data_IF_540131779677
#
_entry.id   IF_540131779677
#
_cell.length_a   1.000
_cell.length_b   1.000
_cell.length_c   1.000
_cell.angle_alpha   90.00
_cell.angle_beta   90.00
_cell.angle_gamma   90.00
#
_symmetry.space_group_name_H-M   'P 1'
#
loop_
_entity.id
_entity.type
_entity.pdbx_description
1 polymer ?
#
# COMPACT_ATOMS: atom_id res chain seq x y z
N UNK A 1 -27.56 50.96 -29.58
CA UNK A 1 -28.47 50.16 -28.44
C UNK A 1 -28.99 49.30 -28.95
N UNK A 2 -29.56 48.32 -28.60
CA UNK A 2 -29.50 47.48 -27.06
C UNK A 2 -27.87 46.85 -27.24
N UNK A 3 -27.08 46.46 -25.64
CA UNK A 3 -27.69 46.02 -24.17
C UNK A 3 -27.74 44.58 -23.84
N UNK A 4 -26.93 43.74 -23.85
CA UNK A 4 -27.20 43.39 -22.33
C UNK A 4 -25.70 42.27 -22.09
N UNK A 5 -25.12 42.29 -20.97
CA UNK A 5 -24.52 41.38 -20.01
C UNK A 5 -24.73 39.72 -20.81
N UNK A 6 -23.59 38.85 -20.97
CA UNK A 6 -22.76 38.21 -19.98
C UNK A 6 -21.24 38.07 -19.80
N UNK A 7 -21.08 37.74 -18.62
CA UNK A 7 -19.42 37.20 -18.53
C UNK A 7 -19.04 36.03 -19.21
N UNK A 8 -17.87 36.23 -19.94
CA UNK A 8 -16.84 35.22 -20.43
C UNK A 8 -16.73 35.20 -18.78
N UNK A 9 -16.81 34.80 -17.79
CA UNK A 9 -15.47 33.81 -16.90
C UNK A 9 -14.85 32.85 -17.58
N UNK A 10 -13.45 33.41 -17.63
CA UNK A 10 -12.55 32.03 -18.14
C UNK A 10 -12.36 31.15 -16.52
N UNK A 11 -13.22 30.46 -16.30
CA UNK A 11 -13.13 29.30 -14.79
C UNK A 11 -11.68 28.81 -15.36
N UNK A 12 -11.17 29.03 -14.65
CA UNK A 12 -9.98 28.03 -13.78
C UNK A 12 -10.40 26.51 -13.92
N UNK A 13 -10.66 26.24 -14.73
CA UNK A 13 -10.39 24.75 -15.44
C UNK A 13 -9.45 24.25 -14.31
N UNK A 14 -9.89 23.63 -13.15
CA UNK A 14 -9.50 23.77 -11.79
C UNK A 14 -8.52 22.66 -12.03
N UNK A 15 -7.28 22.86 -11.48
CA UNK A 15 -6.03 22.14 -11.42
C UNK A 15 -6.47 20.80 -10.31
N UNK A 16 -7.63 20.64 -10.15
CA UNK A 16 -8.19 19.55 -9.24
C UNK A 16 -8.58 17.90 -10.00
N UNK A 17 -8.05 18.00 -11.07
CA UNK A 17 -8.59 16.58 -11.88
C UNK A 17 -7.25 15.85 -12.54
N UNK A 18 -6.01 16.20 -12.15
CA UNK A 18 -4.64 15.25 -11.98
C UNK A 18 -4.47 14.28 -10.73
N UNK A 19 -4.62 14.92 -9.46
CA UNK A 19 -4.54 14.21 -8.55
C UNK A 19 -5.17 12.85 -7.30
N UNK A 20 -5.27 12.43 -8.31
CA UNK A 20 -7.02 11.04 -7.99
C UNK A 20 -5.97 9.53 -8.46
N UNK A 21 -4.91 9.31 -8.80
CA UNK A 21 -4.28 7.77 -8.76
C UNK A 21 -3.08 7.59 -7.56
N UNK A 22 -3.32 8.09 -6.66
CA UNK A 22 -2.07 7.78 -5.40
C UNK A 22 -2.30 6.19 -4.81
N UNK A 23 -2.86 5.56 -4.83
CA UNK A 23 -3.17 3.88 -4.71
C UNK A 23 -4.72 3.40 -5.21
N UNK A 24 -3.97 2.00 -5.14
CA UNK A 24 -5.64 1.23 -5.74
C UNK A 24 -5.62 -0.22 -4.92
N UNK A 25 -6.78 -0.51 -4.34
CA UNK A 25 -6.94 -1.92 -4.35
C UNK A 25 -7.60 -3.18 -5.01
N UNK A 26 -7.16 -4.13 -5.04
CA UNK A 26 -7.60 -4.96 -6.10
C UNK A 26 -7.87 -6.17 -4.84
N UNK A 27 -8.04 -7.43 -5.45
CA UNK A 27 -8.57 -8.41 -4.55
C UNK A 27 -8.57 -10.00 -5.38
N UNK A 28 -7.37 -10.79 -5.08
CA UNK A 28 -6.79 -12.03 -6.11
C UNK A 28 -7.55 -12.92 -4.79
N UNK A 29 -8.73 -14.10 -4.33
CA UNK A 29 -9.04 -15.07 -3.80
C UNK A 29 -8.86 -14.85 -2.30
N UNK A 30 -8.18 -14.83 -1.59
CA UNK A 30 -7.44 -14.54 -0.18
C UNK A 30 -6.74 -13.35 -0.03
N UNK A 31 -6.32 -12.93 -1.20
CA UNK A 31 -5.31 -12.00 -0.43
C UNK A 31 -5.86 -10.61 -1.26
N UNK A 32 -5.90 -9.57 -0.58
CA UNK A 32 -5.81 -8.01 -0.98
C UNK A 32 -4.50 -7.60 -0.97
N UNK A 33 -4.46 -6.65 -2.74
CA UNK A 33 -3.03 -5.99 -3.28
C UNK A 33 -3.56 -4.86 -3.13
N UNK A 34 -2.90 -4.06 -2.41
CA UNK A 34 -2.55 -2.52 -2.96
C UNK A 34 -1.59 -2.35 -3.40
N UNK A 35 -1.87 -1.17 -4.46
CA UNK A 35 -0.61 -0.45 -5.41
C UNK A 35 -0.77 0.61 -5.13
N UNK A 36 0.82 1.16 -4.53
CA UNK A 36 0.68 2.70 -4.21
C UNK A 36 1.92 3.45 -5.49
N UNK A 37 1.52 4.42 -6.05
CA UNK A 37 2.17 5.28 -7.10
C UNK A 37 2.11 4.20 -8.25
N UNK A 38 1.62 3.12 -9.23
CA UNK A 38 1.42 2.06 -10.05
C UNK A 38 2.92 2.83 -10.96
N UNK A 39 2.59 3.78 -11.77
CA UNK A 39 3.11 4.53 -12.83
C UNK A 39 4.67 4.77 -12.45
N UNK A 40 5.15 4.38 -11.24
CA UNK A 40 6.59 4.56 -10.82
C UNK A 40 7.02 3.50 -10.41
N UNK A 41 6.16 2.05 -9.93
CA UNK A 41 7.09 0.96 -10.27
C UNK A 41 7.39 0.66 -11.82
N UNK A 42 8.47 0.23 -11.58
CA UNK A 42 9.20 -0.54 -12.71
C UNK A 42 9.32 -2.03 -12.08
N UNK A 43 9.25 -3.11 -13.09
CA UNK A 43 9.50 -4.39 -13.00
C UNK A 43 10.68 -4.52 -12.88
N UNK A 44 11.33 -5.21 -11.80
CA UNK A 44 12.94 -5.50 -11.50
C UNK A 44 13.08 -6.95 -11.25
N UNK A 45 14.09 -7.62 -11.91
CA UNK A 45 14.81 -8.96 -10.95
C UNK A 45 15.26 -8.62 -9.88
N UNK A 46 15.46 -7.67 -8.89
CA UNK A 46 15.68 -7.15 -7.66
C UNK A 46 14.42 -6.97 -6.85
N UNK A 47 14.34 -7.53 -5.47
CA UNK A 47 13.04 -7.45 -4.88
C UNK A 47 13.47 -6.99 -3.63
N UNK A 48 12.88 -6.02 -3.25
CA UNK A 48 12.86 -5.65 -1.74
C UNK A 48 11.59 -6.25 -1.10
N UNK A 49 11.39 -7.60 -0.70
CA UNK A 49 10.27 -7.97 0.01
C UNK A 49 10.31 -8.09 1.47
N UNK A 50 9.66 -7.42 2.49
CA UNK A 50 9.12 -7.13 3.67
C UNK A 50 8.10 -7.72 3.83
N UNK A 51 8.15 -8.10 5.76
CA UNK A 51 6.83 -7.84 6.12
C UNK A 51 6.72 -6.47 6.83
N UNK A 52 5.33 -6.76 7.43
CA UNK A 52 4.53 -5.41 7.75
C UNK A 52 4.54 -5.04 9.25
N UNK A 53 4.28 -6.17 10.09
CA UNK A 53 4.25 -6.04 11.25
C UNK A 53 5.23 -6.39 12.24
N UNK A 54 5.99 -5.44 12.85
CA UNK A 54 7.33 -5.63 13.66
C UNK A 54 8.45 -5.58 12.67
N UNK A 55 8.00 -5.47 11.90
CA UNK A 55 9.62 -4.64 10.74
C UNK A 55 9.24 -3.20 10.02
N UNK A 56 8.08 -3.19 9.44
CA UNK A 56 8.08 -1.45 9.15
C UNK A 56 7.08 -0.87 10.22
N UNK A 57 6.75 -1.39 11.03
CA UNK A 57 5.46 -0.81 11.89
C UNK A 57 5.93 -1.78 13.32
N UNK A 58 5.46 -0.81 14.04
CA UNK A 58 5.22 -1.53 15.55
C UNK A 58 3.82 -0.80 15.93
N UNK A 59 2.62 -1.20 16.81
CA UNK A 59 1.86 -0.61 17.60
C UNK A 59 2.48 0.58 18.21
N UNK A 60 1.91 1.73 18.40
CA UNK A 60 2.31 2.89 18.97
C UNK A 60 1.97 2.67 20.93
N UNK A 61 0.86 1.95 20.97
CA UNK A 61 0.42 2.01 22.30
C UNK A 61 1.14 0.74 23.26
N UNK A 62 2.12 -0.11 21.89
CA UNK A 62 2.99 -0.99 22.76
C UNK A 62 2.39 -2.40 23.28
N UNK A 63 0.86 -2.70 22.57
CA UNK A 63 0.20 -3.98 22.35
C UNK A 63 0.31 -5.14 21.29
N UNK A 64 0.39 -6.50 21.52
CA UNK A 64 0.43 -7.11 20.78
C UNK A 64 -0.10 -7.09 19.23
N UNK A 65 -1.27 -6.08 19.20
CA UNK A 65 -2.16 -6.14 18.30
C UNK A 65 -2.85 -4.37 18.36
N UNK A 66 -2.89 -4.01 17.42
CA UNK A 66 -3.36 -2.91 16.73
C UNK A 66 -4.61 -2.73 17.66
N UNK A 67 -5.23 -1.62 17.96
CA UNK A 67 -6.64 -1.53 19.23
C UNK A 67 -7.52 -0.50 18.31
N UNK A 68 -6.99 0.42 16.88
CA UNK A 68 -7.43 0.91 15.43
C UNK A 68 -6.34 1.08 14.69
N UNK A 69 -7.21 1.49 13.62
CA UNK A 69 -5.95 1.47 12.30
C UNK A 69 -5.18 3.08 12.50
N UNK A 70 -4.70 3.53 13.60
CA UNK A 70 -4.34 4.89 13.78
C UNK A 70 -3.44 4.11 15.02
N UNK A 71 -3.62 2.50 15.37
CA UNK A 71 -2.47 2.63 16.60
C UNK A 71 -1.31 1.98 15.87
N UNK A 72 -0.34 2.52 15.18
CA UNK A 72 0.54 2.05 14.74
C UNK A 72 2.24 3.37 14.39
N UNK A 73 3.54 2.82 14.95
CA UNK A 73 4.09 3.70 14.32
C UNK A 73 5.82 3.41 13.81
N UNK A 74 6.25 4.18 13.09
CA UNK A 74 7.00 3.45 12.26
C UNK A 74 8.44 2.68 13.23
N UNK A 75 9.19 1.93 13.25
CA UNK A 75 10.01 1.04 14.11
C UNK A 75 11.02 1.59 14.24
N UNK A 76 11.92 2.27 13.71
CA UNK A 76 12.81 3.46 12.87
C UNK A 76 12.81 3.82 11.67
N UNK A 77 13.35 5.02 11.60
CA UNK A 77 13.64 5.94 10.69
C UNK A 77 14.47 5.18 9.63
N UNK A 78 15.86 4.40 10.45
CA UNK A 78 16.46 3.90 9.68
C UNK A 78 16.39 3.03 8.97
N UNK A 79 14.84 2.00 8.88
CA UNK A 79 14.20 1.38 7.68
C UNK A 79 13.64 2.16 7.12
N UNK A 80 13.25 3.59 7.04
CA UNK A 80 12.34 3.97 6.01
C UNK A 80 14.37 4.52 4.70
N UNK A 81 14.91 5.34 5.50
CA UNK A 81 15.88 5.47 4.92
C UNK A 81 16.74 4.62 3.91
N UNK A 82 16.64 3.32 4.55
CA UNK A 82 17.20 1.67 3.80
C UNK A 82 16.32 1.45 2.73
N UNK A 83 15.27 1.16 2.98
CA UNK A 83 13.90 1.01 1.44
C UNK A 83 14.08 2.17 0.98
N UNK A 84 14.28 3.41 0.91
CA UNK A 84 14.52 4.30 -0.31
C UNK A 84 15.51 4.08 -0.89
N UNK A 85 16.79 3.86 0.12
CA UNK A 85 18.30 3.69 -0.76
C UNK A 85 18.39 2.28 -1.79
N UNK A 86 17.53 1.11 -1.55
CA UNK A 86 17.50 0.26 -2.22
C UNK A 86 16.22 0.19 -3.49
N UNK A 87 15.48 0.96 -3.17
CA UNK A 87 14.44 1.36 -4.18
C UNK A 87 14.98 2.65 -5.54
N UNK A 88 16.05 3.25 -4.93
CA UNK A 88 16.83 4.16 -5.86
C UNK A 88 17.94 3.22 -6.41
N UNK A 89 18.07 1.65 -5.78
CA UNK A 89 19.15 1.14 -6.52
C UNK A 89 18.16 -0.13 -7.44
N UNK A 90 17.09 0.48 -8.10
CA UNK A 90 16.48 -0.24 -9.02
C UNK A 90 15.80 -1.10 -8.19
N UNK A 91 15.40 -1.29 -6.61
CA UNK A 91 14.91 -2.49 -5.98
C UNK A 91 13.21 -2.23 -6.32
N UNK A 92 12.57 -3.50 -6.36
CA UNK A 92 10.99 -3.22 -6.47
C UNK A 92 10.66 -3.48 -4.86
N UNK A 93 10.34 -2.83 -4.75
CA UNK A 93 9.47 -2.85 -2.97
C UNK A 93 7.99 -3.50 -3.34
N UNK A 94 8.29 -4.87 -2.20
CA UNK A 94 6.79 -5.93 -1.81
C UNK A 94 6.89 -5.55 -0.51
N UNK A 95 5.52 -5.62 -0.05
CA UNK A 95 5.28 -5.98 1.16
C UNK A 95 3.94 -7.03 1.56
N UNK A 96 4.60 -8.04 2.11
CA UNK A 96 4.16 -9.32 2.21
C UNK A 96 3.17 -9.39 3.49
N UNK A 97 2.37 -9.31 4.25
CA UNK A 97 1.71 -9.80 5.10
C UNK A 97 0.56 -10.16 5.70
N UNK A 98 0.51 -11.33 6.87
CA UNK A 98 -0.23 -12.38 7.27
C UNK A 98 -1.67 -11.45 8.38
N UNK A 99 -2.27 -11.60 7.86
CA UNK A 99 -3.74 -10.62 8.59
C UNK A 99 -4.72 -11.71 8.44
N UNK A 100 -4.86 -12.66 8.94
CA UNK A 100 -5.72 -14.00 10.03
C UNK A 100 -6.43 -13.71 10.50
N UNK A 101 -6.39 -12.66 11.25
CA UNK A 101 -7.68 -12.09 11.96
C UNK A 101 -9.18 -11.65 11.31
N UNK A 102 -8.81 -11.32 10.02
CA UNK A 102 -9.94 -10.99 8.99
C UNK A 102 -10.52 -12.22 8.70
N UNK A 103 -9.87 -13.34 8.51
CA UNK A 103 -10.94 -14.84 8.16
C UNK A 103 -11.94 -15.31 9.05
N UNK A 104 -11.12 -14.85 10.31
CA UNK A 104 -11.44 -15.28 11.65
C UNK A 104 -12.80 -14.26 12.40
N UNK A 105 -12.89 -13.59 11.56
CA UNK A 105 -14.11 -12.20 11.89
C UNK A 105 -13.29 -11.41 13.21
N UNK A 106 -11.84 -11.30 13.60
CA UNK A 106 -11.46 -11.10 15.18
C UNK A 106 -10.92 -9.20 14.46
N UNK A 107 -11.05 -9.25 13.00
CA UNK A 107 -10.17 -8.18 12.64
C UNK A 107 -11.28 -7.21 10.91
N UNK A 108 -11.24 -6.04 11.23
CA UNK A 108 -12.25 -5.46 9.98
C UNK A 108 -11.20 -4.94 8.84
N UNK A 109 -11.47 -5.64 7.62
CA UNK A 109 -11.03 -5.75 6.43
C UNK A 109 -11.37 -3.99 6.15
N UNK A 110 -11.99 -2.79 5.77
CA UNK A 110 -11.94 -1.30 5.73
C UNK A 110 -10.40 -0.71 6.99
N UNK A 111 -10.81 -1.50 8.29
CA UNK A 111 -9.67 -0.80 9.12
C UNK A 111 -8.26 -1.06 9.12
N UNK A 112 -8.21 -2.44 8.22
CA UNK A 112 -6.82 -3.37 8.36
C UNK A 112 -6.17 -2.37 6.78
N UNK A 113 -6.85 -2.22 5.92
CA UNK A 113 -6.78 -1.33 4.59
C UNK A 113 -6.65 0.04 4.77
N UNK A 114 -7.14 0.27 6.05
CA UNK A 114 -6.97 1.76 5.85
C UNK A 114 -5.67 1.83 6.82
N UNK A 115 -5.63 1.15 7.54
CA UNK A 115 -3.96 1.32 8.57
C UNK A 115 -3.18 1.28 7.12
N UNK A 116 -2.83 -0.11 6.29
CA UNK A 116 -1.99 -0.28 5.35
C UNK A 116 -1.65 1.15 4.21
N UNK A 117 -2.94 2.10 4.34
CA UNK A 117 -2.88 3.34 3.41
C UNK A 117 -2.39 4.12 3.71
N UNK A 118 -2.26 4.08 5.23
CA UNK A 118 -1.53 5.18 6.10
C UNK A 118 -0.27 5.02 5.81
N UNK A 119 0.39 3.97 6.26
CA UNK A 119 1.31 3.98 6.33
C UNK A 119 2.47 4.30 5.28
N UNK A 120 1.80 3.22 4.32
CA UNK A 120 2.43 3.39 2.79
C UNK A 120 2.41 5.19 2.65
N UNK A 121 1.63 5.55 2.43
CA UNK A 121 1.30 6.82 2.29
C UNK A 121 2.51 8.07 2.86
N UNK A 122 2.66 7.46 4.49
CA UNK A 122 4.12 8.48 5.00
C UNK A 122 5.18 7.70 4.61
N UNK A 123 5.37 6.37 3.91
CA UNK A 123 7.02 6.27 3.87
C UNK A 123 6.91 7.13 2.55
N UNK A 124 6.09 6.81 1.51
CA UNK A 124 6.37 8.18 0.20
C UNK A 124 6.97 7.31 -0.97
N UNK A 125 7.14 6.23 -0.78
CA UNK A 125 7.92 5.15 -1.89
C UNK A 125 6.59 4.24 -2.25
N UNK A 126 7.46 4.10 -4.00
CA UNK A 126 6.53 3.42 -4.43
C UNK A 126 6.47 1.87 -4.21
N UNK A 127 5.20 1.04 -4.21
CA UNK A 127 5.10 -0.40 -3.57
C UNK A 127 4.05 -1.10 -3.83
N UNK A 128 3.83 -2.06 -4.09
CA UNK A 128 2.86 -2.98 -3.41
C UNK A 128 3.03 -3.74 -2.00
N UNK A 129 1.75 -3.70 -1.29
CA UNK A 129 1.51 -4.13 -0.69
C UNK A 129 0.32 -5.80 -0.67
N UNK A 130 0.66 -6.73 -0.31
CA UNK A 130 -0.15 -7.94 -0.29
C UNK A 130 -0.95 -8.57 0.83
N UNK A 131 -1.74 -8.92 0.93
CA UNK A 131 -2.43 -8.63 2.46
C UNK A 131 -2.94 -10.49 2.54
N UNK A 132 -2.15 -11.57 3.24
CA UNK A 132 -3.08 -12.46 2.81
C UNK A 132 -4.06 -12.90 4.30
N UNK A 133 -5.59 -12.92 4.12
CA UNK A 133 -6.41 -13.24 5.03
C UNK A 133 -7.15 -14.78 5.43
N UNK A 134 -6.54 -15.75 4.73
CA UNK A 134 -7.05 -16.71 5.19
C UNK A 134 -5.81 -17.89 5.36
N UNK A 135 -5.87 -19.16 5.86
CA UNK A 135 -4.98 -20.35 6.33
C UNK A 135 -4.93 -20.71 4.88
N UNK A 136 -4.23 -20.22 3.94
CA UNK A 136 -4.20 -21.32 2.53
C UNK A 136 -2.77 -21.13 1.91
N UNK A 137 -2.64 -21.77 0.57
CA UNK A 137 -1.45 -21.13 -0.06
C UNK A 137 -0.91 -19.68 0.14
N UNK A 138 -1.35 -18.68 0.04
CA UNK A 138 -1.17 -17.20 0.29
C UNK A 138 -0.35 -17.05 2.10
N UNK A 139 -0.56 -17.69 2.61
CA UNK A 139 -0.32 -17.47 4.24
C UNK A 139 1.42 -17.60 4.45
N UNK A 140 2.06 -16.87 4.66
CA UNK A 140 3.26 -17.37 5.40
C UNK A 140 3.19 -18.46 6.05
N UNK A 141 4.47 -18.71 6.27
CA UNK A 141 5.56 -19.28 5.22
C UNK A 141 5.43 -19.88 3.60
N UNK A 142 4.49 -20.29 3.26
CA UNK A 142 4.07 -20.44 2.34
C UNK A 142 3.91 -19.22 0.66
N UNK A 143 4.82 -20.21 -0.22
CA UNK A 143 5.11 -18.52 -1.24
C UNK A 143 3.97 -18.14 -2.09
N UNK A 144 2.92 -18.67 -2.03
CA UNK A 144 2.13 -18.08 -2.72
C UNK A 144 1.31 -16.74 -2.98
N UNK A 145 1.74 -15.86 -1.76
CA UNK A 145 1.73 -14.17 -2.39
C UNK A 145 2.92 -14.16 -3.35
N UNK A 146 3.66 -14.78 -2.63
CA UNK A 146 4.94 -14.55 -3.94
C UNK A 146 5.28 -15.06 -5.10
N UNK A 147 4.65 -15.82 -5.76
CA UNK A 147 3.75 -16.16 -7.09
C UNK A 147 3.09 -15.19 -7.57
N UNK A 148 2.13 -15.36 -6.81
CA UNK A 148 1.21 -14.79 -6.93
C UNK A 148 1.57 -12.93 -7.89
N UNK A 149 2.49 -11.85 -6.87
CA UNK A 149 3.25 -10.74 -6.68
C UNK A 149 4.28 -10.99 -8.47
N UNK A 150 4.70 -12.36 -8.53
CA UNK A 150 5.60 -12.56 -9.39
C UNK A 150 4.98 -12.95 -11.29
N UNK A 151 4.01 -13.16 -11.11
CA UNK A 151 2.60 -13.61 -12.18
C UNK A 151 2.17 -12.51 -12.53
N UNK A 152 1.43 -11.81 -12.04
CA UNK A 152 0.76 -10.06 -12.07
C UNK A 152 1.49 -9.01 -11.48
N UNK A 153 2.16 -9.02 -10.63
CA UNK A 153 2.70 -7.76 -10.30
C UNK A 153 3.44 -7.28 -10.42
N UNK A 154 5.13 -8.11 -10.90
CA UNK A 154 6.29 -8.18 -11.30
C UNK A 154 6.74 -8.31 -12.63
N UNK A 155 5.89 -9.19 -13.74
CA UNK A 155 5.80 -9.00 -15.12
C UNK A 155 6.54 -7.98 -16.10
N UNK A 156 7.66 -8.25 -16.23
CA UNK A 156 8.41 -7.94 -17.79
C UNK A 156 7.47 -8.01 -18.72
#
# INVERSE_FOLDING_TARGET
MPNSNMDFVCDCISSESKMNFIGSWRKHDSVHVYQYKIEMQQNSSNILAMDFDNTIVTTETGKKFPISESDWKIIDNMIVDRISSYTKGNFRLVIFSNQHGISLGKSDIPQIKKRFENVIRTLKIPCTAMIATANDIYRKPRPGMYYLFQQYYNNN
#
